data_IF_127536904268
#
_entry.id   IF_127536904268
#
_cell.length_a   1.000
_cell.length_b   1.000
_cell.length_c   1.000
_cell.angle_alpha   90.00
_cell.angle_beta   90.00
_cell.angle_gamma   90.00
#
_symmetry.space_group_name_H-M   'P 1'
#
loop_
_entity.id
_entity.type
_entity.pdbx_description
1 polymer ?
#
# COMPACT_ATOMS: atom_id res chain seq x y z
N UNK A 1 -14.03 -3.79 3.11
CA UNK A 1 -14.80 -2.70 3.42
C UNK A 1 -14.04 -1.67 3.26
N UNK A 2 -14.94 -0.55 3.17
CA UNK A 2 -14.39 1.18 3.14
C UNK A 2 -15.43 1.63 4.05
N UNK A 3 -14.90 3.05 4.82
CA UNK A 3 -16.37 3.47 5.70
C UNK A 3 -15.57 5.26 5.16
N UNK A 4 -16.47 6.22 5.49
CA UNK A 4 -16.15 7.36 5.08
C UNK A 4 -17.84 8.21 5.67
N UNK A 5 -18.16 9.54 5.52
CA UNK A 5 -18.84 10.72 6.54
C UNK A 5 -20.39 10.03 5.60
N UNK A 6 -20.37 9.47 4.35
CA UNK A 6 -21.66 9.27 3.60
C UNK A 6 -22.02 7.80 3.76
N UNK A 7 -21.28 6.55 4.09
CA UNK A 7 -21.33 5.41 4.40
C UNK A 7 -20.60 4.17 4.75
N UNK A 8 -20.74 2.84 4.65
CA UNK A 8 -20.25 2.16 4.65
C UNK A 8 -20.37 0.77 3.11
N UNK A 9 -19.56 0.95 2.68
CA UNK A 9 -18.85 0.21 1.49
C UNK A 9 -18.34 -1.30 1.65
N UNK A 10 -18.56 -2.19 0.84
CA UNK A 10 -18.39 -3.99 0.84
C UNK A 10 -18.47 -3.99 -0.64
N UNK A 11 -17.38 -4.37 -1.03
CA UNK A 11 -16.94 -5.37 -1.67
C UNK A 11 -16.75 -7.19 -1.30
N UNK A 12 -18.13 -7.57 -2.03
CA UNK A 12 -18.04 -8.79 -1.48
C UNK A 12 -18.89 -9.72 -2.43
N UNK A 13 -18.45 -10.74 -2.68
CA UNK A 13 -18.30 -11.95 -4.26
C UNK A 13 -18.50 -11.59 -5.03
N UNK A 14 -19.33 -10.60 -5.98
CA UNK A 14 -19.44 -10.37 -7.48
C UNK A 14 -19.88 -9.20 -7.49
N UNK A 15 -20.18 -8.29 -6.43
CA UNK A 15 -21.10 -6.85 -6.34
C UNK A 15 -20.61 -5.73 -5.63
N UNK A 16 -20.28 -4.74 -5.49
CA UNK A 16 -20.52 -3.76 -4.44
C UNK A 16 -21.37 -3.47 -3.63
N UNK A 17 -21.64 -3.24 -2.25
CA UNK A 17 -22.79 -2.68 -1.50
C UNK A 17 -22.54 -1.55 -0.71
N UNK A 18 -23.33 -0.67 -1.43
CA UNK A 18 -23.60 0.24 -0.09
C UNK A 18 -24.43 0.74 0.74
N UNK A 19 -23.79 0.93 2.04
CA UNK A 19 -25.03 0.68 3.15
C UNK A 19 -24.84 2.34 3.88
N UNK A 20 -26.19 2.63 4.40
CA UNK A 20 -26.08 3.67 5.68
C UNK A 20 -25.57 3.30 6.49
N UNK A 21 -24.82 4.75 7.31
CA UNK A 21 -24.29 4.51 8.56
C UNK A 21 -25.27 3.45 9.73
N UNK A 22 -26.21 3.36 9.47
CA UNK A 22 -26.81 2.51 10.68
C UNK A 22 -27.24 1.26 10.05
N UNK A 23 -26.40 1.01 8.39
CA UNK A 23 -26.34 -0.68 8.01
C UNK A 23 -27.50 -0.79 7.33
N UNK A 24 -28.62 0.46 6.98
CA UNK A 24 -29.54 -0.12 6.14
C UNK A 24 -28.55 -0.12 4.69
N UNK A 25 -29.00 -1.43 3.64
CA UNK A 25 -28.44 -0.58 2.03
C UNK A 25 -29.36 0.44 1.40
N UNK A 26 -28.37 0.90 0.90
CA UNK A 26 -28.45 2.01 -0.29
C UNK A 26 -28.87 1.59 -1.63
N UNK A 27 -27.67 1.14 -2.12
CA UNK A 27 -27.85 0.32 -3.53
C UNK A 27 -26.64 -1.46 -3.74
N UNK A 28 -26.78 -1.70 -4.60
CA UNK A 28 -25.91 -2.78 -4.69
C UNK A 28 -25.60 -2.76 -6.41
N UNK A 29 -24.34 -3.02 -6.47
CA UNK A 29 -23.69 -2.36 -7.81
C UNK A 29 -23.21 -3.95 -8.69
N UNK A 30 -23.77 -4.88 -9.21
CA UNK A 30 -23.55 -5.73 -9.59
C UNK A 30 -22.54 -6.13 -10.75
N UNK A 31 -21.42 -5.83 -10.15
CA UNK A 31 -19.88 -6.40 -10.67
C UNK A 31 -18.66 -6.69 -10.43
N UNK A 32 -18.24 -7.55 -10.55
CA UNK A 32 -17.41 -8.57 -9.99
C UNK A 32 -16.66 -9.44 -11.01
N UNK A 33 -15.64 -10.17 -10.53
CA UNK A 33 -15.53 -10.55 -8.79
C UNK A 33 -14.61 -9.39 -8.25
N UNK A 34 -15.18 -9.33 -6.91
CA UNK A 34 -14.71 -7.91 -6.33
C UNK A 34 -13.69 -8.08 -4.85
N UNK A 35 -12.49 -7.20 -5.63
CA UNK A 35 -11.33 -7.71 -4.83
C UNK A 35 -10.94 -6.15 -3.76
N UNK A 36 -11.50 -4.81 -4.07
CA UNK A 36 -10.70 -4.27 -3.04
C UNK A 36 -12.04 -2.83 -3.51
N UNK A 37 -11.82 -2.36 -2.57
CA UNK A 37 -13.01 -1.23 -1.98
C UNK A 37 -12.22 -0.02 -0.89
N UNK A 38 -11.88 1.17 -1.62
CA UNK A 38 -11.96 2.35 -0.71
C UNK A 38 -12.82 3.45 -1.07
N UNK A 39 -13.22 4.51 -0.31
CA UNK A 39 -14.06 5.16 0.18
C UNK A 39 -13.50 6.84 0.20
N UNK A 40 -13.11 7.60 -0.86
CA UNK A 40 -13.25 8.96 -0.59
C UNK A 40 -14.45 9.65 -0.05
N UNK A 41 -14.79 11.09 0.20
CA UNK A 41 -16.28 11.77 0.26
C UNK A 41 -17.00 11.39 -0.97
N UNK A 42 -16.73 11.91 -2.32
CA UNK A 42 -17.46 12.08 -3.42
C UNK A 42 -17.41 10.42 -3.99
N UNK A 43 -16.36 9.88 -3.93
CA UNK A 43 -16.41 8.33 -4.93
C UNK A 43 -15.58 7.28 -4.17
N UNK A 44 -16.19 6.28 -4.43
CA UNK A 44 -16.14 4.76 -4.09
C UNK A 44 -15.62 4.73 -4.88
N UNK A 45 -14.09 4.01 -5.16
CA UNK A 45 -12.87 3.45 -5.95
C UNK A 45 -13.68 1.53 -5.46
N UNK A 46 -13.62 0.73 -6.78
CA UNK A 46 -14.02 -0.17 -6.70
C UNK A 46 -13.22 -1.20 -7.44
N UNK A 47 -12.64 -2.26 -7.01
CA UNK A 47 -11.76 -2.94 -7.75
C UNK A 47 -12.27 -4.17 -8.07
N UNK A 48 -12.33 -4.74 -9.50
CA UNK A 48 -12.91 -6.15 -9.75
C UNK A 48 -11.73 -6.74 -10.52
N UNK A 49 -12.20 -8.18 -10.75
CA UNK A 49 -11.34 -8.96 -11.51
C UNK A 49 -10.13 -9.64 -10.84
N UNK A 50 -9.41 -10.18 -11.49
CA UNK A 50 -7.81 -10.78 -11.16
C UNK A 50 -6.61 -10.39 -11.77
N UNK A 51 -5.50 -9.61 -11.14
CA UNK A 51 -4.18 -9.67 -11.16
C UNK A 51 -3.71 -8.84 -12.90
N UNK A 52 -4.10 -9.82 -13.97
CA UNK A 52 -3.56 -9.15 -15.44
C UNK A 52 -4.97 -8.23 -16.06
N UNK A 53 -6.79 -9.07 -15.27
CA UNK A 53 -7.60 -8.52 -15.96
C UNK A 53 -8.58 -7.38 -14.41
N UNK A 54 -7.71 -6.42 -13.82
CA UNK A 54 -8.82 -5.57 -13.27
C UNK A 54 -9.80 -4.57 -13.67
N UNK A 55 -10.48 -4.39 -13.21
CA UNK A 55 -11.11 -3.13 -13.52
C UNK A 55 -11.14 -2.23 -12.37
N UNK A 56 -11.41 -1.01 -12.45
CA UNK A 56 -11.39 0.14 -11.26
C UNK A 56 -12.22 1.08 -12.00
N UNK A 57 -13.51 0.96 -10.84
CA UNK A 57 -14.56 1.32 -11.03
C UNK A 57 -14.93 2.77 -9.98
N UNK A 58 -14.88 3.95 -10.70
CA UNK A 58 -15.60 5.35 -9.88
C UNK A 58 -16.93 5.21 -9.94
N UNK A 59 -17.39 4.54 -8.61
CA UNK A 59 -18.57 4.78 -8.19
C UNK A 59 -19.44 5.93 -7.18
N UNK A 60 -20.34 6.77 -7.74
CA UNK A 60 -21.10 7.85 -6.60
C UNK A 60 -21.38 7.21 -5.15
N UNK A 61 -21.73 7.88 -4.51
CA UNK A 61 -21.94 7.65 -3.16
C UNK A 61 -23.31 6.91 -3.22
N UNK A 62 -24.35 7.18 -3.90
CA UNK A 62 -25.54 6.60 -4.29
C UNK A 62 -25.31 5.23 -5.57
N UNK A 63 -24.71 4.67 -5.71
CA UNK A 63 -24.46 4.01 -6.53
C UNK A 63 -24.53 4.13 -8.44
N UNK A 64 -24.38 5.29 -8.76
CA UNK A 64 -24.20 5.29 -9.72
C UNK A 64 -22.24 5.34 -10.40
N UNK A 65 -22.48 5.04 -11.97
CA UNK A 65 -21.01 4.78 -11.68
C UNK A 65 -20.53 5.20 -13.48
N UNK A 66 -19.70 6.22 -12.90
CA UNK A 66 -19.69 7.18 -13.54
C UNK A 66 -18.45 7.21 -14.74
N UNK A 67 -17.06 6.34 -13.97
CA UNK A 67 -16.08 5.53 -15.03
C UNK A 67 -15.60 4.75 -14.83
N UNK A 68 -14.44 3.80 -15.40
CA UNK A 68 -14.28 2.76 -15.47
C UNK A 68 -12.39 2.96 -16.09
N UNK A 69 -11.56 1.78 -15.66
CA UNK A 69 -9.81 2.34 -15.97
C UNK A 69 -9.99 0.39 -16.27
N UNK A 70 -9.69 -0.35 -17.29
CA UNK A 70 -8.87 -1.90 -16.97
C UNK A 70 -7.35 -1.09 -16.92
N UNK A 71 -7.12 -1.60 -15.94
CA UNK A 71 -5.34 -1.36 -15.34
C UNK A 71 -4.83 -2.99 -14.23
N UNK A 72 -3.83 -2.90 -14.74
CA UNK A 72 -3.19 -4.09 -14.09
C UNK A 72 -2.85 -4.16 -12.76
N UNK A 73 -3.90 -3.92 -11.58
CA UNK A 73 -3.36 -3.41 -10.49
C UNK A 73 -4.21 -4.40 -9.95
N UNK A 74 -4.13 -4.74 -8.14
CA UNK A 74 -4.72 -5.57 -7.39
C UNK A 74 -4.46 -5.44 -6.18
N UNK A 75 -3.90 -4.03 -5.87
CA UNK A 75 -4.25 -3.18 -4.54
C UNK A 75 -4.19 -1.65 -4.52
N UNK A 76 -4.72 -0.88 -3.53
CA UNK A 76 -5.53 0.16 -3.60
C UNK A 76 -4.83 0.82 -2.12
N UNK A 77 -4.64 2.27 -2.20
CA UNK A 77 -3.97 2.82 -1.28
C UNK A 77 -4.61 4.52 -1.01
N UNK A 78 -5.88 4.81 -0.74
CA UNK A 78 -6.43 5.81 -0.63
C UNK A 78 -5.83 6.81 0.67
N UNK A 79 -5.12 8.17 0.08
CA UNK A 79 -4.83 9.17 0.38
C UNK A 79 -5.88 10.69 0.42
N UNK A 80 -7.11 10.68 1.54
CA UNK A 80 -8.23 12.33 1.02
C UNK A 80 -8.99 11.81 -0.32
N UNK A 81 -8.45 12.10 -1.05
CA UNK A 81 -9.57 12.67 -2.45
C UNK A 81 -8.21 11.45 -3.55
N UNK A 82 -7.34 11.77 -3.27
CA UNK A 82 -6.65 10.89 -4.19
C UNK A 82 -5.87 9.21 -4.20
N UNK A 83 -6.51 8.52 -4.60
CA UNK A 83 -6.43 7.00 -5.07
C UNK A 83 -4.67 6.53 -5.30
N UNK A 84 -4.07 5.94 -4.79
CA UNK A 84 -2.51 5.36 -5.02
C UNK A 84 -3.22 3.58 -6.15
N UNK A 85 -2.80 3.31 -6.72
CA UNK A 85 -3.03 2.05 -6.95
C UNK A 85 -1.88 1.12 -6.86
N UNK A 86 -1.55 -0.45 -7.07
CA UNK A 86 -0.45 -1.10 -7.27
C UNK A 86 -0.68 -2.38 -8.14
N UNK A 87 0.66 -3.19 -8.74
CA UNK A 87 0.80 -3.98 -9.36
C UNK A 87 1.75 -4.49 -10.23
N UNK A 88 0.99 -4.53 -11.67
CA UNK A 88 2.00 -4.92 -12.52
C UNK A 88 2.30 -2.51 -13.26
N UNK A 89 1.66 -2.19 -12.33
CA UNK A 89 1.50 -1.25 -12.82
C UNK A 89 1.74 -0.20 -11.70
N UNK A 90 1.96 1.13 -11.29
CA UNK A 90 1.85 1.84 -10.21
C UNK A 90 0.95 2.91 -11.20
N UNK A 91 -0.12 3.90 -10.04
CA UNK A 91 -1.04 3.99 -10.87
C UNK A 91 -1.35 5.36 -9.61
N UNK A 92 -1.51 6.50 -9.94
CA UNK A 92 -2.58 7.48 -9.40
C UNK A 92 -3.58 7.89 -10.37
N UNK A 93 -4.72 8.03 -9.13
CA UNK A 93 -6.37 8.50 -9.38
C UNK A 93 -7.04 9.09 -9.15
N UNK A 94 -7.22 10.11 -9.37
CA UNK A 94 -8.41 11.35 -8.76
C UNK A 94 -9.98 10.48 -8.87
N UNK A 95 -10.80 11.25 -7.86
CA UNK A 95 -12.06 11.45 -7.71
C UNK A 95 -12.77 11.30 -9.17
N UNK A 96 -12.77 12.16 -9.78
CA UNK A 96 -13.19 12.31 -11.45
C UNK A 96 -12.93 11.21 -12.01
N UNK A 97 -11.95 10.15 -11.72
CA UNK A 97 -11.00 9.52 -12.85
C UNK A 97 -9.77 9.47 -14.12
N UNK A 98 -9.45 10.76 -13.41
CA UNK A 98 -8.34 11.02 -13.96
C UNK A 98 -7.02 10.44 -13.75
N UNK A 99 -6.12 9.72 -14.68
CA UNK A 99 -4.76 9.36 -14.50
C UNK A 99 -3.99 10.49 -14.31
N UNK A 100 -3.89 10.78 -12.89
CA UNK A 100 -2.76 11.80 -12.96
C UNK A 100 -1.14 11.70 -13.85
N UNK A 101 -0.73 10.44 -13.23
CA UNK A 101 0.31 9.67 -13.24
C UNK A 101 0.37 7.94 -13.16
N UNK A 102 1.02 7.78 -14.30
CA UNK A 102 1.62 6.19 -14.40
C UNK A 102 2.78 5.81 -14.82
N UNK A 103 3.07 4.26 -14.08
CA UNK A 103 4.21 4.10 -14.40
C UNK A 103 3.96 2.48 -14.88
N UNK A 104 4.62 1.92 -15.39
CA UNK A 104 4.43 0.64 -16.02
C UNK A 104 4.99 -0.51 -15.49
N UNK A 105 5.98 0.55 -14.02
CA UNK A 105 7.12 -1.04 -13.67
C UNK A 105 6.06 -1.99 -12.46
N UNK A 106 6.57 -2.99 -11.97
CA UNK A 106 5.82 -3.91 -10.95
C UNK A 106 6.35 -2.38 -9.71
N UNK A 107 4.94 -2.62 -8.55
CA UNK A 107 5.02 -1.68 -7.72
C UNK A 107 3.60 -2.23 -6.44
N UNK A 108 3.90 -2.77 -5.79
CA UNK A 108 3.01 -2.96 -4.66
C UNK A 108 3.30 -2.89 -3.62
N UNK A 109 2.54 -3.18 -2.35
CA UNK A 109 2.77 -2.83 -0.83
C UNK A 109 3.10 -0.97 -0.94
N UNK A 110 2.32 -0.64 -1.28
CA UNK A 110 1.90 1.22 -1.15
C UNK A 110 1.84 1.52 0.18
N UNK A 111 2.75 2.36 0.32
CA UNK A 111 2.58 3.10 1.66
C UNK A 111 3.01 4.43 1.46
N UNK A 112 1.98 5.60 2.10
CA UNK A 112 2.84 6.58 1.68
C UNK A 112 3.45 7.31 3.14
N UNK A 113 4.41 8.26 3.08
CA UNK A 113 4.86 9.05 4.29
C UNK A 113 4.09 9.86 5.11
N UNK A 114 4.38 10.40 6.73
CA UNK A 114 3.02 10.82 6.96
C UNK A 114 2.75 12.37 6.36
N UNK A 115 3.77 12.89 5.88
CA UNK A 115 3.42 13.84 5.17
C UNK A 115 2.44 13.90 3.70
N UNK A 116 2.33 12.59 2.87
CA UNK A 116 1.98 12.30 2.19
C UNK A 116 2.57 12.99 0.79
N UNK A 117 3.91 13.23 0.83
CA UNK A 117 4.58 13.76 -0.06
C UNK A 117 5.21 12.41 -1.02
N UNK A 118 5.46 11.40 -0.53
CA UNK A 118 6.08 10.42 -1.27
C UNK A 118 5.64 8.97 -0.83
N UNK A 119 5.13 8.12 -1.99
CA UNK A 119 4.91 7.21 -2.21
C UNK A 119 5.78 6.02 -2.25
N UNK A 120 5.99 5.21 -1.42
CA UNK A 120 7.34 4.39 -1.58
C UNK A 120 5.88 2.75 -2.00
N UNK A 121 6.96 1.87 -2.77
CA UNK A 121 6.33 1.13 -3.12
C UNK A 121 7.85 -0.25 -3.13
N UNK A 122 7.14 -1.80 -3.24
CA UNK A 122 7.90 -2.70 -2.89
C UNK A 122 8.07 -3.14 -4.65
N UNK A 123 9.02 -3.00 -5.20
CA UNK A 123 9.35 -2.87 -6.63
C UNK A 123 9.84 -3.98 -7.47
N UNK A 124 9.88 -4.28 -8.80
CA UNK A 124 10.51 -5.22 -9.12
C UNK A 124 10.00 -6.33 -9.56
N UNK A 125 9.81 -7.08 -10.28
CA UNK A 125 9.43 -8.58 -10.41
C UNK A 125 9.51 -9.54 -9.39
N UNK A 126 10.96 -9.41 -9.02
CA UNK A 126 11.10 -10.24 -7.72
C UNK A 126 11.17 -9.51 -6.51
N UNK A 127 10.23 -8.29 -6.45
CA UNK A 127 10.22 -7.54 -5.53
C UNK A 127 11.49 -7.27 -4.43
N UNK A 128 12.75 -7.12 -5.29
CA UNK A 128 13.73 -6.97 -4.31
C UNK A 128 14.44 -5.69 -3.78
N UNK A 129 13.12 -4.80 -4.17
CA UNK A 129 13.62 -3.24 -4.17
C UNK A 129 12.35 -2.86 -3.28
N UNK A 130 12.43 -1.31 -2.90
CA UNK A 130 11.80 -0.77 -2.83
C UNK A 130 12.05 0.71 -3.25
N UNK A 131 10.87 1.33 -3.86
CA UNK A 131 11.36 2.32 -4.78
C UNK A 131 10.39 3.55 -4.27
N UNK A 132 10.56 4.52 -4.33
CA UNK A 132 10.21 6.14 -3.84
C UNK A 132 9.50 7.20 -4.73
N UNK A 133 8.45 7.41 -4.97
CA UNK A 133 8.13 8.56 -6.22
C UNK A 133 7.90 9.67 -5.27
N UNK A 134 7.74 10.75 -6.11
CA UNK A 134 7.24 12.02 -5.70
C UNK A 134 5.46 11.62 -6.05
N UNK A 135 4.72 12.59 -4.97
CA UNK A 135 2.82 12.45 -5.34
C UNK A 135 2.90 13.09 -6.95
N UNK A 136 3.55 13.37 -7.63
CA UNK A 136 3.31 13.80 -9.00
C UNK A 136 3.54 12.32 -10.11
N UNK A 137 4.64 11.39 -9.30
CA UNK A 137 5.22 10.30 -10.28
C UNK A 137 6.35 10.20 -10.41
N UNK A 138 7.14 11.07 -10.31
CA UNK A 138 8.32 11.28 -10.68
C UNK A 138 9.03 10.55 -9.73
N UNK A 139 9.76 9.48 -10.24
CA UNK A 139 11.01 8.08 -9.09
C UNK A 139 11.85 9.61 -9.17
N UNK A 140 11.92 9.36 -7.06
CA UNK A 140 13.12 9.77 -6.45
C UNK A 140 14.13 9.19 -6.37
N UNK A 141 14.21 7.76 -6.20
CA UNK A 141 15.32 6.67 -6.03
C UNK A 141 14.30 5.07 -5.69
N UNK A 142 15.20 4.62 -6.16
CA UNK A 142 15.06 2.78 -6.07
C UNK A 142 16.17 2.20 -4.89
N UNK A 143 15.71 2.19 -3.57
CA UNK A 143 16.86 1.19 -2.64
C UNK A 143 16.79 -0.26 -3.32
N UNK A 144 17.80 -1.20 -3.41
CA UNK A 144 17.86 -2.21 -3.50
C UNK A 144 19.16 -3.28 -2.90
N UNK A 145 18.73 -3.59 -1.42
CA UNK A 145 19.62 -4.59 -1.45
C UNK A 145 19.79 -6.12 -1.87
N UNK A 146 21.00 -6.35 -1.50
CA UNK A 146 21.06 -7.87 -2.10
C UNK A 146 20.58 -8.69 -1.39
N UNK A 147 19.29 -8.78 -1.69
CA UNK A 147 18.23 -9.44 -0.81
C UNK A 147 17.23 -10.61 -1.64
N UNK A 148 16.68 -11.20 -1.71
CA UNK A 148 15.70 -12.51 -2.18
C UNK A 148 14.32 -11.36 -1.96
N UNK A 149 14.33 -10.59 -1.67
CA UNK A 149 12.63 -9.89 -1.23
C UNK A 149 13.23 -8.41 -0.56
N UNK A 150 12.34 -7.21 -0.56
CA UNK A 150 12.56 -6.16 -0.18
C UNK A 150 11.81 -5.99 0.18
N UNK A 151 11.35 -4.95 0.84
CA UNK A 151 9.79 -3.76 1.01
C UNK A 151 9.57 -2.89 1.98
N UNK A 152 8.85 -1.71 1.76
CA UNK A 152 8.09 -0.93 2.79
C UNK A 152 7.66 -1.46 3.64
N UNK A 153 7.90 -1.20 4.88
CA UNK A 153 7.30 -1.14 5.99
C UNK A 153 6.85 -0.31 6.95
N UNK A 154 7.50 0.95 6.88
CA UNK A 154 6.81 2.02 7.84
C UNK A 154 7.73 2.92 7.41
N UNK A 155 7.07 4.57 7.29
CA UNK A 155 7.69 5.57 6.53
C UNK A 155 7.55 6.59 8.34
N UNK A 156 8.47 7.01 8.60
CA UNK A 156 8.41 8.68 8.87
C UNK A 156 9.12 10.09 8.74
N UNK A 157 8.87 10.65 9.10
CA UNK A 157 8.88 12.09 8.25
C UNK A 157 10.47 12.38 7.86
N UNK A 158 11.45 11.51 8.62
CA UNK A 158 12.70 11.54 7.80
C UNK A 158 13.30 10.50 7.49
N UNK A 159 12.49 8.96 7.50
CA UNK A 159 13.24 7.77 6.58
C UNK A 159 12.03 6.70 6.46
N UNK A 160 12.55 6.20 5.80
CA UNK A 160 11.47 5.12 5.31
C UNK A 160 12.41 3.87 5.87
N UNK A 161 11.62 2.87 6.67
CA UNK A 161 11.85 1.63 6.90
C UNK A 161 11.42 0.49 6.37
N UNK A 162 12.91 -0.26 5.24
CA UNK A 162 12.55 -1.26 4.72
C UNK A 162 13.05 -2.69 5.61
N UNK A 163 12.12 -3.73 5.53
CA UNK A 163 12.65 -4.90 5.46
C UNK A 163 12.95 -5.53 4.44
N UNK A 164 14.52 -6.54 4.17
CA UNK A 164 14.60 -7.33 3.98
C UNK A 164 15.24 -8.79 3.73
N UNK A 165 14.78 -9.70 2.90
CA UNK A 165 15.22 -11.31 3.09
C UNK A 165 16.45 -11.13 3.11
N UNK A 166 17.44 -11.02 3.83
CA UNK A 166 19.57 -11.00 3.95
C UNK A 166 19.92 -12.43 4.46
N UNK A 167 18.89 -13.26 4.98
CA UNK A 167 19.66 -14.44 5.55
C UNK A 167 19.09 -15.85 4.76
N UNK A 168 20.01 -16.71 4.52
CA UNK A 168 19.71 -17.74 3.91
C UNK A 168 19.45 -19.05 4.40
N UNK A 169 19.35 -19.18 5.70
CA UNK A 169 18.60 -19.82 6.54
C UNK A 169 17.94 -19.49 7.78
N UNK A 170 17.07 -19.89 8.14
CA UNK A 170 15.88 -19.58 9.50
C UNK A 170 16.87 -19.30 10.75
N UNK A 171 18.46 -19.64 10.75
CA UNK A 171 19.02 -19.36 11.94
C UNK A 171 19.92 -18.11 11.97
N UNK A 172 19.83 -16.96 11.36
CA UNK A 172 20.99 -15.86 11.11
C UNK A 172 19.77 -14.75 10.70
N UNK A 173 19.95 -13.90 11.34
CA UNK A 173 18.55 -12.96 11.06
C UNK A 173 18.05 -13.00 9.34
N UNK A 174 16.92 -13.49 9.56
CA UNK A 174 16.14 -13.80 8.46
C UNK A 174 16.07 -12.81 7.67
N UNK A 175 15.63 -11.59 8.23
CA UNK A 175 15.65 -10.60 7.76
C UNK A 175 16.68 -9.28 8.15
N UNK A 176 16.80 -8.58 7.27
CA UNK A 176 17.42 -6.98 7.80
C UNK A 176 16.76 -5.77 7.51
N UNK A 177 16.51 -4.96 9.11
CA UNK A 177 15.85 -3.93 8.75
C UNK A 177 16.24 -2.60 8.51
N UNK A 178 16.11 -2.15 7.56
CA UNK A 178 17.00 -0.61 7.24
C UNK A 178 16.21 0.28 7.37
N UNK A 179 16.93 1.45 7.71
CA UNK A 179 16.62 3.07 8.06
C UNK A 179 16.96 3.76 6.63
N UNK A 180 16.30 4.08 5.59
CA UNK A 180 16.84 4.74 4.51
C UNK A 180 16.12 6.43 4.55
N UNK A 181 17.25 7.30 4.03
CA UNK A 181 16.81 8.82 4.50
C UNK A 181 16.59 8.99 2.86
N UNK A 182 16.08 10.09 2.99
CA UNK A 182 15.30 10.77 1.41
C UNK A 182 15.90 11.06 0.16
N UNK A 183 17.19 10.80 0.71
CA UNK A 183 17.95 10.30 -0.81
C UNK A 183 18.11 8.92 -1.70
N UNK A 184 17.81 8.11 -0.67
CA UNK A 184 17.51 6.54 -0.79
C UNK A 184 18.58 6.03 -0.09
N UNK A 185 19.61 6.33 0.70
CA UNK A 185 20.90 5.91 1.05
C UNK A 185 20.52 4.68 2.44
N UNK A 186 20.98 4.25 3.19
CA UNK A 186 20.56 3.27 4.61
C UNK A 186 21.97 3.84 5.02
N UNK A 187 20.87 4.41 6.61
CA UNK A 187 21.65 5.23 7.07
C UNK A 187 21.70 4.43 8.35
N UNK A 188 21.25 3.63 9.05
CA UNK A 188 21.14 2.36 10.24
C UNK A 188 20.70 0.88 9.17
N UNK A 189 21.02 -0.55 10.09
CA UNK A 189 20.33 -1.94 9.79
C UNK A 189 20.63 -2.40 11.43
N UNK A 190 19.16 -3.34 10.85
CA UNK A 190 19.55 -3.88 11.89
C UNK A 190 19.18 -5.58 11.30
N UNK A 191 19.56 -6.62 12.39
CA UNK A 191 19.23 -7.73 12.45
C UNK A 191 17.71 -8.38 13.37
N UNK A 192 16.97 -9.14 12.32
CA UNK A 192 15.55 -9.70 13.00
C UNK A 192 14.94 -10.78 12.71
N UNK A 193 14.93 -11.69 13.10
CA UNK A 193 14.45 -13.27 12.64
C UNK A 193 13.00 -12.81 12.19
N UNK A 194 12.13 -12.23 13.09
CA UNK A 194 10.82 -11.77 11.99
C UNK A 194 10.18 -10.35 12.08
N UNK A 195 9.28 -9.88 11.33
CA UNK A 195 8.84 -8.67 11.70
C UNK A 195 7.24 -8.93 11.61
N UNK A 196 7.03 -8.50 12.56
CA UNK A 196 4.92 -9.13 12.90
C UNK A 196 3.72 -7.61 11.98
N UNK A 197 4.71 -6.55 12.11
CA UNK A 197 4.26 -5.56 12.07
C UNK A 197 5.32 -3.62 12.16
N UNK A 198 4.55 -2.70 11.36
CA UNK A 198 5.53 -1.92 11.67
C UNK A 198 4.54 -0.57 11.46
N UNK A 199 4.72 0.34 12.49
CA UNK A 199 4.26 1.77 11.86
C UNK A 199 5.00 3.29 12.00
N UNK A 200 4.88 4.04 11.67
CA UNK A 200 5.50 5.36 11.62
C UNK A 200 4.86 6.12 11.92
N UNK A 201 5.19 6.91 13.19
CA UNK A 201 4.25 8.15 13.78
C UNK A 201 5.85 9.57 13.91
N UNK A 202 5.31 10.66 13.50
CA UNK A 202 6.05 11.64 13.08
C UNK A 202 7.94 10.80 13.03
N UNK A 203 8.58 11.40 13.69
CA UNK A 203 10.31 10.81 13.16
C UNK A 203 10.63 9.62 13.82
N UNK A 204 9.68 8.51 14.47
CA UNK A 204 9.76 7.11 15.07
C UNK A 204 9.06 6.24 14.13
N UNK A 205 9.75 4.84 13.94
CA UNK A 205 9.47 4.02 13.46
C UNK A 205 9.44 2.91 15.33
N UNK A 206 7.66 2.31 15.22
CA UNK A 206 7.57 1.44 15.93
C UNK A 206 7.34 -0.08 14.89
N UNK A 207 8.55 -0.93 15.69
CA UNK A 207 8.38 -2.35 14.68
C UNK A 207 7.92 -3.58 16.00
N UNK A 208 7.04 -4.31 15.60
CA UNK A 208 6.72 -5.43 16.25
C UNK A 208 7.78 -6.54 15.75
N UNK A 209 8.31 -7.09 16.74
CA UNK A 209 9.08 -7.92 16.50
C UNK A 209 9.14 -9.66 17.21
N UNK A 210 9.71 -10.51 16.66
CA UNK A 210 9.50 -11.58 17.41
C UNK A 210 10.96 -12.47 17.52
N UNK A 211 11.23 -13.31 18.37
CA UNK A 211 12.05 -14.70 18.55
C UNK A 211 11.17 -16.30 18.57
N UNK A 212 11.59 -16.84 17.19
CA UNK A 212 10.53 -18.11 16.95
C UNK A 212 11.56 -19.12 18.12
N UNK A 213 12.78 -18.75 18.16
CA UNK A 213 13.17 -20.47 19.22
C UNK A 213 12.88 -19.87 20.92
N UNK A 214 12.75 -18.67 21.36
CA UNK A 214 12.84 -18.12 22.64
C UNK A 214 10.68 -18.07 22.61
N UNK A 215 10.10 -18.09 21.73
CA UNK A 215 8.76 -17.35 21.76
C UNK A 215 8.43 -15.73 22.15
N UNK A 216 9.32 -15.03 22.17
CA UNK A 216 9.43 -14.08 22.96
C UNK A 216 9.11 -12.84 21.73
N UNK A 217 8.32 -11.85 21.95
CA UNK A 217 7.86 -10.66 21.03
C UNK A 217 8.09 -9.23 21.77
N UNK A 218 8.41 -8.56 20.91
CA UNK A 218 8.91 -6.67 21.39
C UNK A 218 8.17 -6.05 20.27
N UNK A 219 8.69 -4.99 21.41
CA UNK A 219 8.06 -3.68 20.39
C UNK A 219 9.18 -2.44 20.72
N UNK A 220 9.63 -2.67 19.44
CA UNK A 220 11.07 -1.17 19.59
C UNK A 220 10.51 -0.10 19.13
N UNK A 221 11.25 0.50 19.32
CA UNK A 221 11.20 2.35 18.48
C UNK A 221 12.64 2.49 18.22
N UNK A 222 12.23 2.92 16.73
CA UNK A 222 13.39 3.26 16.10
C UNK A 222 13.52 4.96 15.99
N UNK A 223 14.73 5.53 15.82
CA UNK A 223 14.51 6.75 15.56
C UNK A 223 15.76 6.70 14.35
N UNK A 224 15.51 6.40 13.08
CA UNK A 224 16.24 6.78 12.07
C UNK A 224 16.77 7.43 11.87
#
# INVERSE_FOLDING_TARGET
>A
MAVNSNGVYVAVADRLVGLELDGKRRFAYEYGPATRVEAATERVFYLTGKDAASTLHGVGPNGSVDWQHDLPIHELLLDGNRLYAGGKAVVTVETDGTIVWRDDTYGEWLLLDPDGDTLYTRSRIRSDAATAYDVAGKKRWTFDPPSNNAWPEAATNDALIVSAITGDTANQPFLTVYAINSQGQPTASLGKETVFDATGLSDTAYLADGNSATGDSNLLALDP
#
